data_IF_376142144966
#
_entry.id   IF_376142144966
#
_cell.length_a   1.000
_cell.length_b   1.000
_cell.length_c   1.000
_cell.angle_alpha   90.00
_cell.angle_beta   90.00
_cell.angle_gamma   90.00
#
_symmetry.space_group_name_H-M   'P 1'
#
loop_
_entity.id
_entity.type
_entity.pdbx_description
1 polymer ?
#
# COMPACT_ATOMS: atom_id res chain seq x y z
N UNK A 1 -15.52 -12.00 39.90
CA UNK A 1 -14.43 -11.94 38.99
C UNK A 1 -13.47 -11.14 38.70
N UNK A 2 -12.19 -11.22 37.98
CA UNK A 2 -11.06 -10.38 37.86
C UNK A 2 -11.43 -8.93 37.83
N UNK A 3 -11.44 -8.09 37.53
CA UNK A 3 -11.39 -6.57 37.45
C UNK A 3 -10.07 -6.52 36.45
N UNK A 4 -10.25 -6.39 35.32
CA UNK A 4 -9.02 -5.71 34.35
C UNK A 4 -9.75 -4.64 34.41
N UNK A 5 -8.32 -3.59 34.54
CA UNK A 5 -8.31 -2.16 34.13
C UNK A 5 -7.40 -1.85 32.87
N UNK A 6 -7.92 -1.11 32.07
CA UNK A 6 -7.09 -0.90 30.79
C UNK A 6 -7.84 0.81 30.79
N UNK A 7 -6.25 1.50 30.17
CA UNK A 7 -6.52 3.05 29.64
C UNK A 7 -6.94 3.08 28.56
N UNK A 8 -6.61 2.47 27.51
CA UNK A 8 -6.88 2.72 26.08
C UNK A 8 -7.41 1.23 25.70
N UNK A 9 -8.98 1.09 25.26
CA UNK A 9 -9.93 0.98 23.92
C UNK A 9 -9.46 0.95 22.68
N UNK A 10 -8.84 -0.23 21.43
CA UNK A 10 -9.20 -0.49 20.46
C UNK A 10 -10.31 -1.33 20.06
N UNK A 11 -10.91 -0.34 19.08
CA UNK A 11 -12.20 -1.54 18.52
C UNK A 11 -11.60 -1.89 17.50
N UNK A 12 -11.70 -2.99 16.73
CA UNK A 12 -11.27 -3.69 15.80
C UNK A 12 -9.99 -4.12 15.47
N UNK A 13 -10.11 -5.51 15.33
CA UNK A 13 -8.81 -6.27 15.16
C UNK A 13 -8.29 -6.17 13.88
N UNK A 14 -8.06 -5.57 13.34
CA UNK A 14 -7.97 -5.13 11.60
C UNK A 14 -6.36 -4.44 11.49
N UNK A 15 -5.84 -3.98 10.67
CA UNK A 15 -4.80 -3.59 9.74
C UNK A 15 -4.42 -2.14 10.72
N UNK A 16 -5.53 -1.39 10.96
CA UNK A 16 -5.42 0.10 11.09
C UNK A 16 -5.68 -0.16 12.48
N UNK A 17 -6.29 -0.73 13.42
CA UNK A 17 -6.59 -0.94 14.75
C UNK A 17 -5.73 -1.75 15.59
N UNK A 18 -4.85 -2.67 14.66
CA UNK A 18 -3.52 -3.07 15.05
C UNK A 18 -2.29 -2.47 15.05
N UNK A 19 -2.55 -1.33 13.88
CA UNK A 19 -0.92 -0.27 13.72
C UNK A 19 -1.84 0.74 14.60
N UNK A 20 -2.66 0.73 14.84
CA UNK A 20 -2.95 1.75 16.01
C UNK A 20 -2.41 1.85 17.39
N UNK A 21 -3.17 0.53 17.84
CA UNK A 21 -2.51 -0.45 19.50
C UNK A 21 -0.75 -0.38 19.59
N UNK A 22 -0.51 -0.75 18.27
CA UNK A 22 0.99 -1.01 18.06
C UNK A 22 1.83 0.85 18.31
N UNK A 23 1.56 1.43 17.70
CA UNK A 23 2.33 3.04 17.46
C UNK A 23 1.73 2.79 19.24
N UNK A 24 0.92 2.83 19.77
CA UNK A 24 0.23 3.72 21.09
C UNK A 24 1.37 3.07 21.84
N UNK A 25 1.80 1.89 21.83
CA UNK A 25 2.46 0.92 23.16
C UNK A 25 3.50 1.47 22.82
N UNK A 26 3.92 1.62 21.67
CA UNK A 26 5.27 2.12 21.28
C UNK A 26 5.58 3.50 21.96
N UNK A 27 4.49 4.81 21.64
CA UNK A 27 4.97 6.00 22.17
C UNK A 27 4.80 5.97 23.76
N UNK A 28 3.82 4.98 24.35
CA UNK A 28 3.45 5.36 25.67
C UNK A 28 3.23 3.82 26.25
N UNK A 29 4.38 3.43 26.51
CA UNK A 29 4.57 2.01 27.09
C UNK A 29 4.13 1.54 28.35
N UNK A 30 3.59 2.85 29.24
CA UNK A 30 3.65 2.26 30.06
C UNK A 30 1.83 2.14 30.16
N UNK A 31 1.02 2.80 29.37
CA UNK A 31 -0.34 2.26 29.03
C UNK A 31 -0.52 0.99 28.97
N UNK A 32 -1.96 0.47 29.58
CA UNK A 32 -2.51 -0.84 29.71
C UNK A 32 -3.49 -0.69 27.75
N UNK A 33 -3.13 -1.41 26.91
CA UNK A 33 -3.95 -1.05 26.19
C UNK A 33 -4.92 -2.33 25.83
N UNK A 34 -5.72 -2.34 25.47
CA UNK A 34 -6.75 -3.79 24.83
C UNK A 34 -7.12 -3.75 23.56
N UNK A 35 -6.92 -4.54 22.62
CA UNK A 35 -7.47 -4.24 21.18
C UNK A 35 -8.96 -5.82 21.35
N UNK A 36 -10.33 -5.27 21.09
CA UNK A 36 -11.25 -5.55 21.37
C UNK A 36 -12.06 -6.25 19.99
N UNK A 37 -11.89 -7.77 19.49
CA UNK A 37 -12.10 -8.02 18.21
C UNK A 37 -13.65 -8.71 18.01
N UNK A 38 -14.44 -8.52 17.18
CA UNK A 38 -15.81 -8.97 17.63
C UNK A 38 -15.48 -10.86 16.73
N UNK A 39 -14.72 -11.07 15.97
CA UNK A 39 -14.47 -12.15 15.55
C UNK A 39 -13.73 -12.89 16.41
N UNK A 40 -13.50 -14.67 15.99
CA UNK A 40 -12.60 -14.93 16.93
C UNK A 40 -11.08 -15.00 16.58
N UNK A 41 -11.17 -14.10 15.52
CA UNK A 41 -9.54 -14.46 15.38
C UNK A 41 -9.38 -12.90 14.44
N UNK A 42 -7.90 -12.23 14.42
CA UNK A 42 -7.55 -10.78 13.77
C UNK A 42 -7.45 -10.82 12.14
N UNK A 43 -7.71 -9.71 11.77
CA UNK A 43 -7.96 -9.68 10.18
C UNK A 43 -8.73 -10.59 9.69
N UNK A 44 -10.01 -11.24 10.16
CA UNK A 44 -10.79 -11.67 9.43
C UNK A 44 -11.60 -10.82 8.65
N UNK A 45 -11.78 -9.55 8.16
CA UNK A 45 -12.24 -9.26 7.17
C UNK A 45 -11.56 -8.36 6.28
N UNK A 46 -11.86 -7.12 6.09
CA UNK A 46 -11.17 -6.40 5.21
C UNK A 46 -9.35 -6.55 4.99
N UNK A 47 -8.96 -6.73 5.96
CA UNK A 47 -7.50 -7.13 6.25
C UNK A 47 -6.90 -8.21 5.78
N UNK A 48 -7.55 -9.58 5.71
CA UNK A 48 -6.77 -10.60 5.46
C UNK A 48 -7.96 -11.08 4.13
N UNK A 49 -8.76 -10.25 3.24
CA UNK A 49 -9.39 -10.26 1.84
C UNK A 49 -9.47 -9.02 1.20
N UNK A 50 -8.10 -8.67 1.08
CA UNK A 50 -8.18 -7.47 -0.08
C UNK A 50 -7.03 -7.95 -1.16
N UNK A 51 -6.26 -6.98 -1.89
CA UNK A 51 -5.44 -7.24 -3.17
C UNK A 51 -4.24 -7.68 -2.18
N UNK A 52 -3.63 -6.96 -1.21
CA UNK A 52 -2.53 -6.92 -0.30
C UNK A 52 -1.31 -6.04 -1.24
N UNK A 53 -1.97 -5.55 -1.90
CA UNK A 53 -0.79 -4.67 -2.31
C UNK A 53 -0.43 -3.42 -2.28
N UNK A 54 0.77 -3.51 -1.76
CA UNK A 54 1.54 -2.17 -1.45
C UNK A 54 1.46 -1.14 -2.45
N UNK A 55 0.36 -0.16 -2.60
CA UNK A 55 0.23 0.66 -3.21
C UNK A 55 1.25 1.94 -3.32
N UNK A 56 1.85 2.77 -4.65
CA UNK A 56 2.72 3.51 -4.59
C UNK A 56 2.11 4.57 -4.37
N UNK A 57 0.66 5.14 -4.42
CA UNK A 57 0.23 6.55 -4.62
C UNK A 57 0.25 7.58 -6.06
N UNK A 58 0.04 5.98 -6.87
CA UNK A 58 -0.04 7.02 -8.66
C UNK A 58 -0.84 7.40 -8.71
N UNK A 59 -2.37 7.21 -8.16
CA UNK A 59 -3.44 7.64 -9.16
C UNK A 59 -3.79 8.97 -7.94
N UNK A 60 -3.61 8.95 -7.12
CA UNK A 60 -4.57 10.21 -6.17
C UNK A 60 -3.59 11.53 -7.01
N UNK A 61 -4.37 12.79 -6.79
CA UNK A 61 -4.51 14.24 -6.87
C UNK A 61 -3.05 14.66 -6.38
N UNK A 62 -2.02 15.02 -6.98
CA UNK A 62 -0.94 15.28 -6.82
C UNK A 62 -1.36 16.79 -5.07
N UNK A 63 -0.89 16.45 -4.41
CA UNK A 63 -0.77 17.59 -3.29
C UNK A 63 -1.80 17.42 -2.17
N UNK A 64 -2.98 16.29 -2.87
CA UNK A 64 -4.13 15.96 -1.34
C UNK A 64 -3.30 14.75 -0.63
N UNK A 65 -4.05 14.88 0.70
CA UNK A 65 -3.89 14.39 1.48
C UNK A 65 -3.81 12.24 1.73
N UNK A 66 -4.47 12.22 0.29
CA UNK A 66 -4.34 10.73 -0.03
C UNK A 66 -3.44 10.36 -1.06
N UNK A 67 -2.82 11.67 -1.57
CA UNK A 67 -1.28 11.11 -1.72
C UNK A 67 -0.29 11.02 -0.75
N UNK A 68 -0.35 12.32 0.11
CA UNK A 68 0.89 12.53 1.16
C UNK A 68 0.63 11.14 1.95
N UNK A 69 -0.71 10.56 2.50
CA UNK A 69 -1.03 9.90 3.22
C UNK A 69 -0.35 8.29 2.21
N UNK A 70 -0.81 7.98 1.49
CA UNK A 70 -0.08 6.91 0.74
C UNK A 70 1.41 6.67 0.46
N UNK A 71 1.91 7.73 -0.08
CA UNK A 71 3.36 7.50 -0.46
C UNK A 71 3.90 7.56 1.12
N UNK A 72 4.02 8.29 2.17
CA UNK A 72 4.54 8.17 3.43
C UNK A 72 4.11 6.85 4.01
N UNK A 73 3.02 6.38 4.28
CA UNK A 73 2.23 4.89 4.63
C UNK A 73 3.11 4.50 3.80
N UNK A 74 3.60 4.09 2.72
CA UNK A 74 4.15 2.89 1.86
C UNK A 74 5.62 3.23 2.35
N UNK A 75 6.23 4.16 2.77
CA UNK A 75 7.50 4.14 3.14
C UNK A 75 8.02 3.31 4.55
N UNK A 76 6.97 3.82 5.52
CA UNK A 76 7.07 3.42 7.07
C UNK A 76 6.34 1.91 6.86
N UNK A 77 5.48 1.33 5.93
CA UNK A 77 5.16 0.16 5.95
C UNK A 77 6.20 -1.03 5.50
N UNK A 78 6.95 -0.61 4.04
CA UNK A 78 8.22 -1.41 3.75
C UNK A 78 9.46 -1.19 4.61
N UNK A 79 9.37 -0.48 5.53
CA UNK A 79 10.29 -0.46 6.53
C UNK A 79 10.15 -0.98 7.37
N UNK A 80 8.95 -1.25 8.20
CA UNK A 80 8.14 -2.14 9.16
C UNK A 80 8.50 -3.78 8.63
N UNK A 81 7.82 -3.61 7.43
CA UNK A 81 8.27 -5.00 6.85
C UNK A 81 9.42 -5.93 6.78
N UNK A 82 10.35 -4.99 6.32
CA UNK A 82 11.81 -5.26 6.66
C UNK A 82 12.61 -5.33 7.98
N UNK A 83 11.92 -4.09 8.89
CA UNK A 83 12.21 -4.48 10.40
C UNK A 83 11.89 -5.60 10.85
N UNK A 84 10.76 -5.93 10.56
CA UNK A 84 9.71 -7.26 11.24
C UNK A 84 10.40 -8.96 10.78
N UNK A 85 10.54 -8.84 9.17
CA UNK A 85 10.59 -9.95 8.93
C UNK A 85 9.77 -10.51 7.95
N UNK A 86 8.46 -9.82 7.22
CA UNK A 86 7.46 -9.67 7.04
C UNK A 86 7.83 -10.18 5.80
N UNK A 87 7.14 -11.18 4.84
CA UNK A 87 7.17 -11.50 3.86
C UNK A 87 6.63 -10.55 3.18
N UNK A 88 7.23 -10.14 1.97
CA UNK A 88 6.83 -9.08 0.62
C UNK A 88 7.64 -9.21 -0.13
N UNK A 89 7.19 -8.23 -1.46
CA UNK A 89 7.74 -8.52 -2.88
C UNK A 89 7.78 -6.98 -3.01
N UNK A 90 8.65 -6.31 -3.70
CA UNK A 90 8.50 -4.77 -4.60
C UNK A 90 8.80 -5.24 -5.77
N UNK A 91 7.77 -5.97 -6.29
CA UNK A 91 7.82 -6.91 -7.70
C UNK A 91 7.94 -5.40 -8.88
N UNK A 92 7.17 -3.84 -8.44
CA UNK A 92 7.01 -3.23 -9.35
C UNK A 92 5.29 -3.79 -9.69
N UNK A 93 4.59 -2.87 -10.39
CA UNK A 93 3.20 -3.41 -11.66
C UNK A 93 3.64 -2.42 -12.63
N UNK A 94 2.94 -2.72 -13.88
CA UNK A 94 2.39 -2.25 -15.29
C UNK A 94 1.24 -1.63 -15.21
N UNK A 95 0.97 -0.64 -15.66
CA UNK A 95 -0.48 -0.55 -15.99
C UNK A 95 -0.75 0.06 -17.20
N UNK A 96 -1.33 -0.85 -18.26
CA UNK A 96 -1.30 -1.14 -19.23
C UNK A 96 -2.08 -0.21 -20.23
N UNK A 97 -1.95 -0.06 -21.48
CA UNK A 97 -2.81 0.76 -22.12
C UNK A 97 -2.93 -0.07 -23.67
N UNK A 98 -4.37 -0.49 -23.86
CA UNK A 98 -4.15 -1.62 -25.38
C UNK A 98 -4.54 -0.52 -26.60
N UNK A 99 -5.05 0.75 -26.46
CA UNK A 99 -4.84 1.26 -27.36
C UNK A 99 -3.90 2.65 -27.43
N UNK A 100 -3.90 3.47 -29.10
CA UNK A 100 -2.73 4.68 -28.95
C UNK A 100 -3.16 5.73 -27.93
N UNK A 101 -4.86 5.68 -28.10
CA UNK A 101 -5.75 6.85 -27.42
C UNK A 101 -5.44 6.48 -25.90
N UNK A 102 -5.36 5.13 -25.29
CA UNK A 102 -5.05 5.27 -23.62
C UNK A 102 -3.64 5.12 -23.10
N UNK A 103 -2.39 5.40 -24.60
CA UNK A 103 -1.21 5.47 -24.14
C UNK A 103 -0.88 7.19 -24.09
N UNK A 104 -1.80 8.08 -24.53
CA UNK A 104 -1.84 9.37 -23.90
C UNK A 104 -1.72 10.04 -22.76
N UNK A 105 -3.20 8.98 -21.94
CA UNK A 105 -3.26 9.02 -20.19
C UNK A 105 -2.09 8.52 -19.57
N UNK A 106 -1.46 7.73 -20.20
CA UNK A 106 -0.02 7.04 -19.50
C UNK A 106 0.60 8.03 -19.00
N UNK A 107 1.10 9.21 -20.16
CA UNK A 107 1.77 10.40 -19.98
C UNK A 107 1.10 11.04 -18.68
N UNK A 108 -0.14 11.38 -18.89
CA UNK A 108 -0.77 12.13 -17.28
C UNK A 108 -0.58 11.58 -16.62
N UNK A 109 -0.67 9.59 -16.50
CA UNK A 109 -0.12 9.28 -15.48
C UNK A 109 0.82 8.90 -14.76
N UNK A 110 2.00 9.39 -15.78
CA UNK A 110 3.71 9.42 -15.08
C UNK A 110 3.46 10.55 -14.40
N UNK A 111 3.20 11.89 -15.28
CA UNK A 111 3.74 13.03 -14.37
C UNK A 111 2.87 13.44 -13.22
N UNK A 112 1.61 12.66 -12.48
CA UNK A 112 1.06 12.59 -11.58
C UNK A 112 1.74 11.60 -10.79
N UNK A 113 2.17 10.42 -11.34
CA UNK A 113 2.83 10.13 -10.13
C UNK A 113 4.37 10.94 -9.46
N UNK A 114 4.92 11.25 -10.28
CA UNK A 114 6.07 12.24 -10.44
C UNK A 114 6.03 13.65 -9.24
N UNK A 115 4.59 13.96 -9.74
CA UNK A 115 4.34 14.96 -8.67
C UNK A 115 3.98 14.62 -7.24
N UNK A 116 3.61 13.34 -7.35
CA UNK A 116 3.36 12.77 -6.03
C UNK A 116 5.15 12.14 -5.35
N UNK A 117 5.62 12.03 -5.84
CA UNK A 117 7.37 11.85 -5.17
C UNK A 117 7.32 10.71 -5.52
N UNK A 118 6.56 9.62 -6.68
CA UNK A 118 7.18 8.68 -7.05
C UNK A 118 8.39 8.58 -8.14
N UNK A 119 9.45 7.81 -8.13
CA UNK A 119 10.65 7.87 -8.99
C UNK A 119 10.80 6.58 -9.83
N UNK A 120 11.62 6.67 -11.18
CA UNK A 120 11.82 5.63 -12.10
C UNK A 120 10.78 5.23 -12.81
N UNK A 121 9.97 6.08 -12.66
CA UNK A 121 8.39 6.14 -13.63
C UNK A 121 8.40 5.56 -15.00
N UNK A 122 8.81 4.66 -16.10
CA UNK A 122 8.99 4.31 -17.49
C UNK A 122 6.97 4.23 -17.92
N UNK A 123 7.51 4.35 -19.07
CA UNK A 123 6.79 4.06 -20.47
C UNK A 123 7.34 3.06 -21.35
N UNK A 124 6.91 2.03 -21.55
CA UNK A 124 7.63 1.00 -21.74
C UNK A 124 6.90 0.44 -22.93
N UNK A 125 7.52 -0.20 -24.15
CA UNK A 125 6.76 -0.65 -25.45
C UNK A 125 6.33 -2.01 -25.08
N UNK A 126 5.70 -2.71 -26.29
CA UNK A 126 5.24 -4.34 -25.84
C UNK A 126 6.10 -5.09 -25.80
N UNK A 127 7.46 -4.95 -26.64
CA UNK A 127 8.54 -6.17 -26.00
C UNK A 127 8.68 -5.74 -24.65
N UNK A 128 8.98 -4.87 -23.85
CA UNK A 128 9.48 -4.74 -22.43
C UNK A 128 8.09 -4.97 -21.68
N UNK A 129 6.75 -4.90 -22.32
CA UNK A 129 5.85 -5.51 -21.36
C UNK A 129 6.18 -7.28 -21.48
N UNK A 130 5.82 -7.51 -22.39
CA UNK A 130 5.91 -9.33 -22.44
C UNK A 130 7.66 -9.89 -21.99
N UNK A 131 8.35 -9.12 -21.44
CA UNK A 131 9.61 -9.80 -20.46
C UNK A 131 9.00 -9.79 -19.42
N UNK A 132 8.05 -8.80 -18.46
CA UNK A 132 8.14 -8.47 -17.01
C UNK A 132 6.45 -9.44 -16.96
N UNK A 133 6.12 -9.42 -18.12
CA UNK A 133 4.24 -9.73 -17.87
C UNK A 133 3.83 -10.42 -19.46
N UNK A 134 4.41 -11.90 -19.74
CA UNK A 134 4.52 -12.31 -20.73
C UNK A 134 2.84 -12.89 -21.08
N UNK A 135 1.75 -12.77 -20.27
CA UNK A 135 0.67 -12.52 -20.91
C UNK A 135 -0.37 -11.43 -21.21
N UNK A 136 0.35 -10.57 -20.52
CA UNK A 136 0.11 -8.85 -21.13
C UNK A 136 0.22 -8.48 -22.70
N UNK A 137 -0.83 -7.87 -22.95
CA UNK A 137 -0.89 -7.67 -24.56
C UNK A 137 -1.37 -6.01 -24.27
N UNK A 138 -0.58 -4.93 -24.64
CA UNK A 138 -0.92 -3.46 -24.70
C UNK A 138 0.02 -2.78 -25.52
N UNK A 139 -0.18 -1.80 -25.99
CA UNK A 139 -0.03 -0.50 -27.17
C UNK A 139 1.91 -0.14 -26.49
N UNK A 140 1.16 0.19 -25.17
CA UNK A 140 2.45 0.61 -24.26
C UNK A 140 2.04 0.16 -22.86
N UNK A 141 2.82 0.47 -21.76
CA UNK A 141 2.58 0.56 -20.29
C UNK A 141 3.45 1.08 -19.87
N UNK A 142 2.54 1.94 -18.65
CA UNK A 142 3.54 2.52 -17.28
C UNK A 142 4.07 1.50 -16.35
N UNK A 143 5.18 1.71 -16.00
CA UNK A 143 5.92 0.58 -15.50
C UNK A 143 6.03 1.62 -14.38
N UNK A 144 5.82 1.26 -13.03
CA UNK A 144 6.11 1.71 -11.50
C UNK A 144 6.55 0.71 -10.21
N UNK A 145 7.91 0.59 -10.20
CA UNK A 145 8.97 0.20 -9.40
C UNK A 145 8.52 -0.02 -8.17
N UNK A 146 8.16 1.15 -7.66
CA UNK A 146 7.39 1.33 -5.99
C UNK A 146 6.51 0.07 -5.60
N UNK A 147 6.01 -0.15 -6.84
CA UNK A 147 4.50 -1.18 -5.73
C UNK A 147 5.02 -2.74 -5.83
N UNK A 148 3.83 -2.90 -4.96
CA UNK A 148 4.06 -4.49 -4.52
C UNK A 148 3.66 -5.01 -4.02
#
# INVERSE_FOLDING_TARGET
MKEFKYDISVIGGGIVGLATAYKLQINYPDLNIVVLEKENQLAFHQTGRNSGVIHSGLYYKPGSFRAKNCVDGRKQLVSFVKKYSVKHDICGKIVLATTEKEKEKLTELKQRGESNGLINLEIIGPEKIKEIEPFANGVAALYVPESG
#
